data_IF_091794179635
#
_entry.id   IF_091794179635
#
_cell.length_a   1.000
_cell.length_b   1.000
_cell.length_c   1.000
_cell.angle_alpha   90.00
_cell.angle_beta   90.00
_cell.angle_gamma   90.00
#
_symmetry.space_group_name_H-M   'P 1'
#
loop_
_entity.id
_entity.type
_entity.pdbx_description
1 polymer ?
#
# COMPACT_ATOMS: atom_id res chain seq x y z
N UNK A 1 -5.80 -2.60 -4.18
CA UNK A 1 -7.49 -2.50 -4.83
C UNK A 1 -6.74 -3.17 -6.18
N UNK A 2 -8.36 -3.17 -6.63
CA UNK A 2 -8.21 -4.00 -7.92
C UNK A 2 -9.08 -2.78 -9.17
N UNK A 3 -8.64 -2.85 -10.64
CA UNK A 3 -9.50 -2.67 -11.70
C UNK A 3 -9.72 -3.41 -12.41
N UNK A 4 -10.80 -3.58 -13.33
CA UNK A 4 -11.27 -4.39 -14.42
C UNK A 4 -10.47 -3.32 -15.94
N UNK A 5 -9.62 -4.46 -16.40
CA UNK A 5 -9.62 -3.91 -17.69
C UNK A 5 -10.03 -4.56 -18.75
N UNK A 6 -11.15 -3.76 -19.06
CA UNK A 6 -12.60 -4.24 -19.91
C UNK A 6 -11.82 -4.58 -21.36
N UNK A 7 -11.08 -3.37 -21.84
CA UNK A 7 -10.27 -4.14 -23.01
C UNK A 7 -9.61 -4.94 -23.28
N UNK A 8 -8.97 -5.15 -22.50
CA UNK A 8 -7.60 -6.38 -22.42
C UNK A 8 -8.47 -7.61 -21.65
N UNK A 9 -9.47 -7.43 -21.19
CA UNK A 9 -10.49 -8.39 -20.62
C UNK A 9 -9.41 -9.04 -18.85
N UNK A 10 -8.90 -8.11 -18.46
CA UNK A 10 -8.10 -8.52 -17.12
C UNK A 10 -8.69 -7.62 -16.00
N UNK A 11 -8.06 -8.58 -14.79
CA UNK A 11 -7.96 -7.85 -13.42
C UNK A 11 -6.50 -7.28 -13.35
N UNK A 12 -6.22 -5.57 -13.18
CA UNK A 12 -5.08 -5.15 -12.36
C UNK A 12 -5.01 -4.51 -11.36
N UNK A 13 -4.20 -5.44 -10.61
CA UNK A 13 -4.04 -4.92 -9.11
C UNK A 13 -2.86 -3.72 -9.25
N UNK A 14 -3.93 -2.80 -8.22
CA UNK A 14 -3.49 -1.60 -7.90
C UNK A 14 -3.06 -0.99 -6.80
N UNK A 15 -1.66 -0.47 -5.95
CA UNK A 15 -1.03 0.08 -4.62
C UNK A 15 -2.47 0.17 -3.99
N UNK A 16 -2.93 0.31 -2.72
CA UNK A 16 -3.27 1.50 -1.79
C UNK A 16 -3.09 3.08 -2.45
N UNK A 17 -4.29 3.77 -2.65
CA UNK A 17 -4.12 5.44 -2.74
C UNK A 17 -3.78 5.65 -1.28
N UNK A 18 -3.29 6.83 -1.32
CA UNK A 18 -2.75 7.76 -0.10
C UNK A 18 -4.03 7.58 0.69
N UNK A 19 -5.19 7.83 0.61
CA UNK A 19 -6.35 7.85 1.92
C UNK A 19 -6.37 6.52 1.66
N UNK A 20 -5.96 5.30 1.25
CA UNK A 20 -6.18 3.77 1.63
C UNK A 20 -4.64 3.68 3.06
N UNK A 21 -3.68 4.30 2.46
CA UNK A 21 -2.79 4.36 3.28
C UNK A 21 -2.86 4.76 4.57
N UNK A 22 -3.39 6.07 4.45
CA UNK A 22 -3.80 6.82 5.35
C UNK A 22 -4.40 6.24 6.58
N UNK A 23 -5.50 5.51 6.05
CA UNK A 23 -6.86 4.94 6.61
C UNK A 23 -5.89 3.57 7.41
N UNK A 24 -5.66 2.51 6.41
CA UNK A 24 -4.42 1.62 6.66
C UNK A 24 -2.89 1.90 8.18
N UNK A 25 -2.70 3.41 8.27
CA UNK A 25 -1.55 3.50 9.45
C UNK A 25 -2.30 3.67 10.61
N UNK A 26 -3.90 3.75 10.69
CA UNK A 26 -4.01 3.13 11.87
C UNK A 26 -3.89 1.81 12.31
N UNK A 27 -3.25 0.72 12.04
CA UNK A 27 -2.96 -0.47 12.16
C UNK A 27 -1.69 -0.71 11.93
N UNK A 28 -0.74 0.03 12.13
CA UNK A 28 0.48 0.34 12.07
C UNK A 28 1.31 -0.14 11.02
N UNK A 29 2.86 0.34 10.81
CA UNK A 29 3.76 0.06 9.75
C UNK A 29 3.74 -1.41 9.06
N UNK A 30 3.28 -2.24 9.90
CA UNK A 30 3.49 -4.18 9.60
C UNK A 30 2.26 -4.92 8.59
N UNK A 31 1.29 -3.61 8.55
CA UNK A 31 -0.48 -4.32 7.53
C UNK A 31 0.48 -4.47 5.93
N UNK A 32 0.24 -5.52 5.87
CA UNK A 32 0.47 -6.10 4.15
C UNK A 32 0.05 -5.36 3.19
N UNK A 33 -0.19 -4.87 2.25
CA UNK A 33 -1.12 -4.58 1.23
C UNK A 33 -0.25 -5.14 -0.53
N UNK A 34 -1.22 -5.66 -0.99
CA UNK A 34 -0.59 -6.18 -2.57
C UNK A 34 -0.16 -4.74 -3.43
N UNK A 35 1.42 -5.09 -3.83
CA UNK A 35 1.81 -4.19 -4.96
C UNK A 35 1.62 -5.25 -6.22
N UNK A 36 1.32 -4.77 -7.44
CA UNK A 36 1.81 -5.40 -8.81
C UNK A 36 3.26 -5.34 -8.63
N UNK A 37 3.44 -6.58 -9.48
CA UNK A 37 4.50 -6.90 -9.82
C UNK A 37 5.30 -6.32 -11.27
N UNK A 38 6.52 -5.44 -11.22
CA UNK A 38 6.52 -4.58 -12.35
C UNK A 38 6.80 -5.62 -13.56
N UNK A 39 6.94 -6.82 -13.74
CA UNK A 39 7.11 -7.30 -15.05
C UNK A 39 5.53 -7.76 -15.59
N UNK A 40 3.99 -8.26 -14.21
CA UNK A 40 3.45 -8.76 -14.60
C UNK A 40 1.96 -7.80 -13.43
N UNK A 41 1.20 -6.65 -14.26
CA UNK A 41 0.19 -5.65 -13.44
C UNK A 41 -1.16 -6.73 -12.71
N UNK A 42 -0.95 -8.30 -13.18
CA UNK A 42 -2.23 -8.64 -13.11
C UNK A 42 -1.84 -9.56 -11.44
N UNK A 43 -0.67 -9.67 -11.58
CA UNK A 43 0.12 -10.32 -10.86
C UNK A 43 0.65 -10.05 -9.09
N UNK A 44 0.86 -10.47 -8.12
CA UNK A 44 1.22 -9.27 -7.03
C UNK A 44 2.05 -9.90 -5.76
N UNK A 45 3.03 -9.18 -5.27
CA UNK A 45 3.68 -8.95 -4.34
C UNK A 45 3.09 -8.70 -3.06
N UNK A 46 3.19 -9.49 -1.60
CA UNK A 46 2.94 -8.51 -0.35
C UNK A 46 3.89 -7.65 -0.07
N UNK A 47 3.88 -6.36 0.46
CA UNK A 47 4.41 -5.00 0.57
C UNK A 47 3.73 -4.21 2.04
N UNK A 48 5.18 -4.19 2.86
CA UNK A 48 4.09 -3.81 4.36
C UNK A 48 4.32 -2.10 3.98
N UNK A 49 3.03 -1.77 4.37
CA UNK A 49 3.02 -0.09 4.57
C UNK A 49 4.06 0.52 4.36
N UNK A 50 4.83 0.20 6.00
CA UNK A 50 5.84 0.75 5.79
C UNK A 50 7.14 1.33 4.53
N UNK A 51 6.96 0.02 3.30
CA UNK A 51 7.63 0.54 2.48
C UNK A 51 6.98 0.67 1.13
N UNK A 52 5.69 1.04 1.22
CA UNK A 52 4.51 1.52 0.27
C UNK A 52 4.27 3.25 0.68
N UNK A 53 4.72 3.62 2.21
CA UNK A 53 4.36 4.88 2.90
C UNK A 53 5.78 4.96 3.35
N UNK A 54 6.81 5.06 2.82
CA UNK A 54 8.60 5.43 3.49
C UNK A 54 8.67 6.42 4.08
N UNK A 55 7.64 7.64 3.60
CA UNK A 55 8.26 9.18 4.40
C UNK A 55 6.80 9.35 5.00
N UNK A 56 6.16 8.50 5.99
CA UNK A 56 5.18 8.82 6.73
C UNK A 56 5.14 9.99 7.59
N UNK A 57 4.14 10.84 7.16
CA UNK A 57 4.50 11.68 8.48
C UNK A 57 3.76 11.83 9.63
N UNK A 58 3.15 10.82 9.80
CA UNK A 58 2.96 10.76 11.72
C UNK A 58 3.88 10.18 12.10
N UNK A 59 5.49 9.94 11.69
CA UNK A 59 6.86 10.14 12.44
C UNK A 59 7.84 11.08 13.32
N UNK A 60 6.86 12.37 12.47
CA UNK A 60 6.94 13.85 13.17
C UNK A 60 6.73 13.64 14.52
N UNK A 61 5.53 13.06 14.67
CA UNK A 61 4.72 13.01 16.01
C UNK A 61 5.04 12.18 17.31
N UNK A 62 5.77 10.83 16.85
CA UNK A 62 6.14 10.17 17.80
C UNK A 62 7.50 9.28 17.54
N UNK A 63 8.70 10.22 17.52
CA UNK A 63 9.81 10.50 17.56
C UNK A 63 10.88 9.83 16.56
N UNK A 64 10.35 10.06 15.36
CA UNK A 64 10.52 8.85 14.41
C UNK A 64 10.35 7.69 13.91
N UNK A 65 8.99 7.20 15.14
CA UNK A 65 8.23 5.92 15.25
C UNK A 65 6.93 5.73 14.67
N UNK A 66 6.28 4.71 14.10
CA UNK A 66 5.28 4.56 13.65
C UNK A 66 4.05 5.40 14.92
N UNK A 67 3.18 6.21 14.78
CA UNK A 67 2.20 6.40 15.69
C UNK A 67 1.13 5.53 16.00
N UNK A 68 1.34 4.87 17.38
CA UNK A 68 0.44 4.09 17.85
C UNK A 68 0.66 2.72 17.94
N UNK A 69 1.91 1.99 17.68
CA UNK A 69 2.24 1.34 17.64
C UNK A 69 3.52 0.95 19.18
#
# INVERSE_FOLDING_TARGET
CVCRDLERGRVLILPPCGICQERLALWGPGVEVAVPRADDPTKWEPRTLAEVHPYYWGRQFADGEWPGT
#
